data_IF_969991848453
#
_entry.id   IF_969991848453
#
_cell.length_a   1.000
_cell.length_b   1.000
_cell.length_c   1.000
_cell.angle_alpha   90.00
_cell.angle_beta   90.00
_cell.angle_gamma   90.00
#
_symmetry.space_group_name_H-M   'P 1'
#
loop_
_entity.id
_entity.type
_entity.pdbx_description
1 polymer ?
#
# COMPACT_ATOMS: atom_id res chain seq x y z
N UNK A 1 -19.02 -54.57 40.56
CA UNK A 1 -19.41 -52.80 39.98
C UNK A 1 -17.94 -52.66 40.02
N UNK A 2 -18.17 -52.06 38.74
CA UNK A 2 -17.09 -51.58 37.72
C UNK A 2 -17.06 -50.09 37.59
N UNK A 3 -15.64 -49.49 37.73
CA UNK A 3 -14.79 -47.94 37.49
C UNK A 3 -15.10 -47.06 37.98
N UNK A 4 -13.74 -46.69 37.77
CA UNK A 4 -12.68 -45.83 36.77
C UNK A 4 -11.89 -45.30 37.29
N UNK A 5 -10.56 -45.28 36.61
CA UNK A 5 -9.12 -44.92 36.69
C UNK A 5 -9.21 -42.79 36.51
N UNK A 6 -8.47 -42.74 37.56
CA UNK A 6 -8.16 -41.28 37.45
C UNK A 6 -7.51 -41.16 35.87
N UNK A 7 -7.53 -39.45 35.55
CA UNK A 7 -6.97 -38.78 34.58
C UNK A 7 -7.13 -37.62 34.54
N UNK A 8 -5.82 -36.74 34.74
CA UNK A 8 -5.83 -35.49 35.56
C UNK A 8 -5.39 -35.01 33.65
N UNK A 9 -6.28 -34.34 33.17
CA UNK A 9 -6.21 -33.24 32.18
C UNK A 9 -5.19 -31.84 32.69
N UNK A 10 -4.10 -32.41 31.63
CA UNK A 10 -2.88 -31.56 31.18
C UNK A 10 -3.40 -31.04 29.86
N UNK A 11 -4.15 -29.18 30.33
CA UNK A 11 -4.36 -28.63 28.58
C UNK A 11 -2.78 -28.05 29.01
N UNK A 12 -1.93 -28.12 28.06
CA UNK A 12 -1.00 -27.68 27.19
C UNK A 12 -1.12 -26.53 26.53
N UNK A 13 -1.26 -25.11 26.31
CA UNK A 13 -1.87 -24.17 25.78
C UNK A 13 -0.41 -23.71 25.53
N UNK A 14 -0.11 -24.28 24.03
CA UNK A 14 0.75 -24.05 22.97
C UNK A 14 0.42 -22.74 22.52
N UNK A 15 1.38 -22.08 23.45
CA UNK A 15 0.98 -19.93 22.22
C UNK A 15 1.79 -20.31 21.19
N UNK A 16 0.73 -20.20 20.12
CA UNK A 16 1.42 -20.01 18.61
C UNK A 16 1.96 -18.67 18.73
N UNK A 17 3.08 -18.15 18.54
CA UNK A 17 3.23 -17.24 18.48
C UNK A 17 3.74 -16.98 16.76
N UNK A 18 2.36 -16.53 15.97
CA UNK A 18 2.66 -16.53 14.64
C UNK A 18 3.02 -15.17 14.51
N UNK A 19 4.09 -15.59 14.39
CA UNK A 19 5.19 -14.51 13.63
C UNK A 19 4.26 -13.67 12.08
N UNK A 20 3.55 -12.96 12.67
CA UNK A 20 3.08 -12.04 11.68
C UNK A 20 4.21 -11.10 11.61
N UNK A 21 5.23 -11.44 10.43
CA UNK A 21 6.56 -10.76 9.48
C UNK A 21 5.17 -9.96 8.73
N UNK A 22 4.70 -8.49 8.85
CA UNK A 22 4.07 -7.36 7.68
C UNK A 22 4.85 -7.34 6.93
N UNK A 23 5.21 -7.86 5.92
CA UNK A 23 5.30 -6.98 4.34
C UNK A 23 5.10 -5.60 5.24
N UNK A 24 6.56 -4.80 5.26
CA UNK A 24 6.15 -3.50 5.18
C UNK A 24 5.97 -2.57 4.00
N UNK A 25 4.79 -2.78 3.93
CA UNK A 25 4.60 -2.06 2.28
C UNK A 25 5.34 -0.61 2.51
N UNK A 26 6.05 -0.17 1.34
CA UNK A 26 6.49 0.81 1.31
C UNK A 26 5.60 1.97 0.69
N UNK A 27 4.58 1.82 0.97
CA UNK A 27 2.67 2.44 0.21
C UNK A 27 2.62 3.86 0.41
N UNK A 28 3.38 4.08 2.06
CA UNK A 28 2.78 5.53 2.84
C UNK A 28 3.77 6.36 2.63
N UNK A 29 5.46 5.79 2.83
CA UNK A 29 6.47 6.55 3.30
C UNK A 29 6.86 8.11 2.46
N UNK A 30 6.58 8.08 0.99
CA UNK A 30 7.36 8.82 0.28
C UNK A 30 5.79 10.21 0.37
N UNK A 31 4.92 9.85 0.53
CA UNK A 31 3.87 11.16 0.57
C UNK A 31 4.41 11.89 1.97
N UNK A 32 4.40 11.19 3.26
CA UNK A 32 5.28 11.78 4.23
C UNK A 32 6.10 12.43 4.18
N UNK A 33 7.26 11.83 4.03
CA UNK A 33 8.66 12.57 3.33
C UNK A 33 8.23 13.43 2.38
N UNK A 34 7.48 13.68 1.58
CA UNK A 34 6.85 14.89 0.95
C UNK A 34 6.73 15.87 1.79
N UNK A 35 5.79 15.73 2.75
CA UNK A 35 5.16 16.45 3.55
C UNK A 35 6.12 17.19 4.65
N UNK A 36 7.03 16.56 5.28
CA UNK A 36 8.15 17.30 6.17
C UNK A 36 8.95 17.93 5.47
N UNK A 37 9.21 17.67 4.22
CA UNK A 37 10.47 18.22 3.65
C UNK A 37 9.72 19.63 3.36
N UNK A 38 8.16 19.69 3.09
CA UNK A 38 7.48 21.30 3.03
C UNK A 38 7.61 22.42 3.92
N UNK A 39 8.30 21.83 5.18
CA UNK A 39 8.31 23.00 6.36
C UNK A 39 7.03 24.10 6.62
N UNK A 40 5.40 23.03 6.66
CA UNK A 40 4.47 23.60 6.73
C UNK A 40 4.72 24.40 8.09
N UNK A 41 3.80 25.31 7.87
CA UNK A 41 3.36 26.33 9.28
C UNK A 41 2.51 25.50 10.16
N UNK A 42 1.93 25.77 11.45
CA UNK A 42 1.09 25.09 11.90
C UNK A 42 -0.62 25.45 12.26
N UNK A 43 -0.80 26.50 10.96
CA UNK A 43 -2.22 26.71 10.04
C UNK A 43 -2.06 25.61 8.88
N UNK A 44 -1.22 25.48 8.64
CA UNK A 44 -1.19 24.85 7.18
C UNK A 44 -1.07 23.76 7.84
N UNK A 45 -0.32 22.30 8.65
CA UNK A 45 -0.19 21.59 9.56
C UNK A 45 -1.87 21.32 9.83
N UNK A 46 -2.57 21.94 10.18
CA UNK A 46 -4.05 21.88 11.00
C UNK A 46 -4.80 21.41 9.80
N UNK A 47 -4.59 22.21 8.61
CA UNK A 47 -5.69 21.78 7.24
C UNK A 47 -5.24 20.55 6.80
N UNK A 48 -3.38 20.18 6.63
CA UNK A 48 -3.58 19.11 6.26
C UNK A 48 -3.51 17.87 6.76
N UNK A 49 -3.35 17.92 8.20
CA UNK A 49 -3.90 16.56 9.09
C UNK A 49 -4.93 15.74 8.56
N UNK A 50 -6.04 16.17 8.45
CA UNK A 50 -7.51 15.41 8.23
C UNK A 50 -7.27 14.92 6.54
N UNK A 51 -6.69 15.73 6.06
CA UNK A 51 -6.47 15.23 4.51
C UNK A 51 -5.57 14.05 4.52
N UNK A 52 -4.89 14.02 5.08
CA UNK A 52 -3.65 12.68 5.59
C UNK A 52 -4.63 11.83 6.11
N UNK A 53 -5.46 11.89 6.87
CA UNK A 53 -6.15 11.13 7.78
C UNK A 53 -7.06 10.07 7.06
N UNK A 54 -8.40 11.05 5.93
CA UNK A 54 -8.66 10.78 5.11
C UNK A 54 -8.00 9.52 3.91
N UNK A 55 -7.12 10.09 3.66
CA UNK A 55 -6.45 9.27 2.81
C UNK A 55 -5.85 7.89 3.03
N UNK A 56 -4.71 7.98 4.56
CA UNK A 56 -4.64 6.81 4.80
C UNK A 56 -5.49 6.08 5.66
N UNK A 57 -6.91 6.18 5.93
CA UNK A 57 -8.34 5.37 6.28
C UNK A 57 -8.12 4.71 4.61
N UNK A 58 -8.49 5.59 3.48
CA UNK A 58 -9.00 5.27 2.45
C UNK A 58 -7.41 4.08 1.68
N UNK A 59 -6.55 4.26 1.92
CA UNK A 59 -5.28 3.99 1.26
C UNK A 59 -5.57 2.38 1.94
N UNK A 60 -5.66 2.07 3.38
CA UNK A 60 -5.55 1.28 4.34
C UNK A 60 -6.93 0.05 3.61
N UNK A 61 -8.07 0.67 3.59
CA UNK A 61 -9.43 0.14 3.04
C UNK A 61 -8.97 -0.83 1.58
N UNK A 62 -7.94 -0.26 0.83
CA UNK A 62 -7.79 -0.41 -0.53
C UNK A 62 -6.67 -1.80 0.38
N UNK A 63 -5.93 -1.42 0.46
CA UNK A 63 -4.69 -2.46 0.41
C UNK A 63 -4.96 -3.32 1.46
N UNK A 64 -6.31 -3.77 2.10
CA UNK A 64 -7.03 -4.88 2.68
C UNK A 64 -7.70 -5.67 1.78
N UNK A 65 -8.21 -5.26 0.54
CA UNK A 65 -8.90 -5.28 -0.33
C UNK A 65 -7.91 -5.74 -1.52
N UNK A 66 -6.78 -5.15 -1.82
CA UNK A 66 -5.70 -5.96 -2.63
C UNK A 66 -5.04 -7.08 -2.21
N UNK A 67 -4.99 -7.26 -0.94
CA UNK A 67 -3.91 -8.50 -0.42
C UNK A 67 -5.36 -9.56 -0.52
N UNK A 68 -6.67 -9.56 -0.24
CA UNK A 68 -7.89 -10.30 -0.38
C UNK A 68 -7.61 -10.96 -2.05
N UNK A 69 -7.60 -9.74 -3.13
CA UNK A 69 -7.96 -10.19 -4.65
C UNK A 69 -6.66 -10.94 -4.69
N UNK A 70 -5.30 -10.45 -4.34
CA UNK A 70 -4.19 -11.50 -5.08
C UNK A 70 -3.91 -12.62 -3.81
N UNK A 71 -4.85 -13.26 -3.13
CA UNK A 71 -5.26 -14.81 -2.79
C UNK A 71 -5.73 -15.18 -3.59
N UNK A 72 -7.23 -14.52 -4.22
CA UNK A 72 -8.30 -15.26 -4.76
C UNK A 72 -7.35 -15.20 -6.59
N UNK A 73 -6.36 -14.29 -6.85
CA UNK A 73 -5.92 -14.85 -7.90
C UNK A 73 -4.83 -15.58 -8.30
N UNK A 74 -4.05 -15.92 -7.15
CA UNK A 74 -3.02 -17.09 -6.40
C UNK A 74 -4.07 -17.78 -6.47
N UNK A 75 -5.10 -18.38 -6.18
CA UNK A 75 -5.81 -19.31 -6.02
C UNK A 75 -6.19 -20.15 -7.19
N UNK A 76 -6.61 -19.18 -7.95
CA UNK A 76 -6.97 -19.42 -9.64
C UNK A 76 -5.81 -20.14 -10.34
N UNK A 77 -4.81 -19.59 -10.03
CA UNK A 77 -3.02 -19.60 -10.80
C UNK A 77 -2.89 -21.17 -10.46
N UNK A 78 -3.53 -21.51 -9.05
CA UNK A 78 -2.45 -22.84 -8.66
C UNK A 78 -3.92 -23.76 -8.79
N UNK A 79 -4.89 -23.71 -9.41
CA UNK A 79 -6.13 -25.00 -9.60
C UNK A 79 -5.68 -25.74 -10.71
N UNK A 80 -6.03 -26.93 -10.46
CA UNK A 80 -5.81 -27.50 -11.90
C UNK A 80 -6.78 -27.20 -12.74
N UNK A 81 -7.89 -26.13 -13.03
CA UNK A 81 -8.28 -25.77 -14.27
C UNK A 81 -8.98 -24.58 -13.91
N UNK A 82 -7.97 -23.86 -14.35
CA UNK A 82 -8.28 -21.92 -14.12
C UNK A 82 -9.67 -21.99 -15.01
N UNK A 83 -10.40 -20.73 -14.22
CA UNK A 83 -11.47 -20.51 -14.48
C UNK A 83 -11.28 -19.30 -15.22
N UNK A 84 -10.90 -18.69 -16.96
CA UNK A 84 -9.92 -18.06 -17.24
C UNK A 84 -10.92 -16.60 -17.30
N UNK A 85 -12.46 -16.61 -16.97
CA UNK A 85 -13.40 -15.82 -17.34
C UNK A 85 -13.30 -15.11 -15.22
N UNK A 86 -13.54 -15.70 -14.21
CA UNK A 86 -12.83 -15.55 -13.29
C UNK A 86 -11.96 -14.74 -12.96
N UNK A 87 -10.71 -15.32 -13.54
CA UNK A 87 -9.38 -14.89 -13.33
C UNK A 87 -9.39 -13.43 -13.89
N UNK A 88 -10.06 -12.96 -15.27
CA UNK A 88 -10.22 -11.88 -15.81
C UNK A 88 -11.06 -10.97 -14.71
N UNK A 89 -12.36 -11.31 -14.40
CA UNK A 89 -12.93 -10.64 -12.86
C UNK A 89 -12.26 -10.16 -11.82
N UNK A 90 -10.84 -11.13 -11.74
CA UNK A 90 -10.34 -10.82 -10.43
C UNK A 90 -9.75 -9.74 -10.89
N UNK A 91 -8.74 -9.95 -11.82
CA UNK A 91 -8.13 -8.69 -12.76
C UNK A 91 -8.60 -7.49 -13.11
N UNK A 92 -9.51 -7.33 -13.48
CA UNK A 92 -10.47 -5.96 -14.06
C UNK A 92 -10.20 -5.37 -12.01
N UNK A 93 -11.16 -6.13 -11.26
CA UNK A 93 -11.02 -5.40 -9.84
C UNK A 93 -9.63 -5.00 -9.65
N UNK A 94 -8.75 -5.66 -9.45
CA UNK A 94 -7.55 -5.22 -9.19
C UNK A 94 -6.70 -3.76 -9.70
N UNK A 95 -7.26 -4.18 -10.99
CA UNK A 95 -6.83 -2.89 -11.92
C UNK A 95 -7.61 -1.80 -11.48
N UNK A 96 -8.55 -1.36 -11.61
CA UNK A 96 -9.82 -1.24 -10.99
C UNK A 96 -9.39 -0.26 -9.57
N UNK A 97 -9.50 -0.85 -8.27
CA UNK A 97 -8.70 -0.93 -7.35
C UNK A 97 -6.91 0.08 -7.06
N UNK A 98 -6.04 -0.44 -7.90
CA UNK A 98 -5.10 0.23 -8.35
C UNK A 98 -5.63 2.00 -8.64
N UNK A 99 -6.25 2.28 -9.65
CA UNK A 99 -6.76 3.06 -10.18
C UNK A 99 -7.12 4.17 -9.23
N UNK A 100 -8.46 3.64 -8.28
CA UNK A 100 -9.34 4.08 -7.37
C UNK A 100 -8.03 5.11 -6.27
N UNK A 101 -6.87 4.15 -5.75
CA UNK A 101 -5.93 4.47 -4.57
C UNK A 101 -5.04 5.58 -5.40
N UNK A 102 -4.64 5.59 -7.01
CA UNK A 102 -3.84 6.74 -7.39
C UNK A 102 -4.83 7.93 -7.70
N UNK A 103 -5.95 7.65 -7.84
CA UNK A 103 -6.50 9.28 -7.29
C UNK A 103 -6.42 9.95 -6.05
N UNK A 104 -6.55 8.83 -5.14
CA UNK A 104 -7.19 9.42 -3.98
C UNK A 104 -5.80 10.06 -3.88
N UNK A 105 -4.67 9.70 -3.80
CA UNK A 105 -3.58 10.30 -3.89
C UNK A 105 -3.08 11.27 -4.41
N UNK A 106 -3.50 11.47 -6.28
CA UNK A 106 -3.50 12.64 -6.74
C UNK A 106 -4.66 13.37 -6.17
N UNK A 107 -5.97 13.39 -5.59
CA UNK A 107 -6.60 14.38 -5.04
C UNK A 107 -6.04 14.87 -3.38
N UNK A 108 -5.00 14.37 -3.19
CA UNK A 108 -4.95 14.44 -1.34
C UNK A 108 -3.37 15.80 -1.84
N UNK A 109 -3.05 15.17 -2.95
CA UNK A 109 -1.66 16.24 -3.10
C UNK A 109 -1.74 17.14 -3.68
N UNK A 110 -3.14 17.42 -4.34
CA UNK A 110 -3.49 18.41 -4.89
C UNK A 110 -4.30 19.06 -3.74
N UNK A 111 -5.08 19.18 -2.80
CA UNK A 111 -5.31 19.43 -1.57
C UNK A 111 -4.23 20.42 -1.14
N UNK A 112 -2.85 19.36 -0.84
CA UNK A 112 -1.68 19.75 -0.03
C UNK A 112 -1.38 21.09 -1.13
N UNK A 113 -1.13 20.92 -2.02
CA UNK A 113 -0.82 21.58 -2.81
C UNK A 113 -1.40 23.01 -3.17
N UNK A 114 -2.64 23.12 -2.83
CA UNK A 114 -3.62 24.56 -3.01
C UNK A 114 -3.40 25.09 -1.49
N UNK A 115 -2.67 24.67 -0.39
CA UNK A 115 -2.65 25.28 0.96
C UNK A 115 -0.96 25.95 0.74
N UNK A 116 -0.16 25.58 -0.28
CA UNK A 116 0.95 25.93 -0.02
C UNK A 116 0.91 27.57 -0.48
N UNK A 117 2.30 27.93 -0.25
CA UNK A 117 2.80 29.69 -0.59
C UNK A 117 3.51 29.36 -1.39
N UNK A 118 4.04 30.72 -2.11
CA UNK A 118 4.70 30.16 -3.12
C UNK A 118 5.70 29.79 -3.37
N UNK A 119 6.81 30.20 -2.54
CA UNK A 119 7.66 29.37 -1.85
C UNK A 119 7.84 28.07 -1.58
N UNK A 120 7.07 27.25 -0.78
CA UNK A 120 6.72 25.88 -0.68
C UNK A 120 5.75 25.42 -2.17
N UNK A 121 5.02 26.06 -3.45
CA UNK A 121 5.31 25.19 -4.05
C UNK A 121 6.25 24.92 -5.59
N UNK A 122 7.37 26.32 -5.40
CA UNK A 122 8.26 25.40 -6.36
C UNK A 122 9.56 24.99 -5.11
N UNK A 123 9.67 24.82 -3.77
CA UNK A 123 10.45 23.23 -3.62
C UNK A 123 9.61 21.98 -3.73
N UNK A 124 7.97 22.41 -3.77
CA UNK A 124 7.46 20.97 -4.10
C UNK A 124 7.79 20.47 -5.51
N UNK A 125 7.43 21.25 -6.56
CA UNK A 125 7.65 21.23 -7.91
C UNK A 125 8.78 20.97 -8.49
N UNK A 126 10.19 21.17 -7.25
CA UNK A 126 11.91 20.62 -8.21
C UNK A 126 11.39 19.48 -7.63
N UNK A 127 10.90 19.32 -5.80
CA UNK A 127 10.86 17.90 -5.85
C UNK A 127 10.42 16.22 -6.65
N UNK A 128 9.37 17.32 -7.31
CA UNK A 128 8.66 16.40 -8.37
C UNK A 128 8.96 15.91 -9.53
N UNK A 129 10.38 16.78 -10.08
CA UNK A 129 10.96 16.64 -11.59
C UNK A 129 12.18 16.08 -10.67
N UNK A 130 12.82 16.12 -9.75
CA UNK A 130 13.82 14.95 -9.21
C UNK A 130 13.17 13.60 -9.19
N UNK A 131 12.01 13.32 -8.56
CA UNK A 131 11.61 12.08 -8.27
C UNK A 131 11.19 11.53 -10.27
N UNK A 132 10.86 12.68 -10.80
CA UNK A 132 10.82 12.30 -12.47
C UNK A 132 12.16 11.63 -12.93
N UNK A 133 12.66 12.01 -12.89
CA UNK A 133 14.25 12.35 -13.18
C UNK A 133 15.02 10.95 -12.91
N UNK A 134 14.95 10.31 -11.66
CA UNK A 134 15.15 9.42 -10.46
C UNK A 134 14.70 8.18 -11.31
N UNK A 135 13.04 8.54 -11.38
CA UNK A 135 12.09 7.09 -12.11
C UNK A 135 12.61 6.88 -13.30
N UNK A 136 12.81 8.02 -14.12
CA UNK A 136 13.13 7.61 -15.85
C UNK A 136 14.93 6.52 -15.76
N UNK A 137 15.66 7.36 -14.38
CA UNK A 137 16.97 7.06 -14.44
C UNK A 137 17.18 5.25 -14.24
N UNK A 138 16.20 4.73 -13.52
CA UNK A 138 15.57 3.19 -13.33
C UNK A 138 15.07 2.46 -14.23
N UNK A 139 13.87 3.70 -14.53
CA UNK A 139 13.45 2.64 -16.09
C UNK A 139 15.02 2.41 -16.75
N UNK A 140 15.31 3.07 -17.67
CA UNK A 140 16.69 3.12 -18.34
C UNK A 140 17.68 2.32 -18.30
N UNK A 141 17.49 1.82 -16.12
CA UNK A 141 18.43 0.86 -16.37
C UNK A 141 17.86 -0.34 -16.25
N UNK A 142 16.91 -0.70 -15.95
CA UNK A 142 16.02 -1.73 -16.04
C UNK A 142 15.73 -2.29 -17.71
N UNK A 143 16.17 -1.53 -19.01
CA UNK A 143 16.56 -1.56 -19.59
C UNK A 143 17.19 -2.20 -20.41
N UNK A 144 18.84 -1.90 -20.07
CA UNK A 144 19.95 -2.22 -20.30
C UNK A 144 19.86 -3.23 -19.84
N UNK A 145 19.65 -3.82 -18.78
CA UNK A 145 20.05 -5.07 -18.26
C UNK A 145 19.49 -6.37 -18.71
N UNK A 146 17.87 -6.19 -19.40
CA UNK A 146 17.53 -7.01 -20.79
C UNK A 146 18.06 -6.90 -21.86
N UNK A 147 18.80 -6.21 -22.29
CA UNK A 147 19.36 -6.31 -23.84
C UNK A 147 20.66 -6.49 -23.70
N UNK A 148 21.61 -6.71 -22.33
CA UNK A 148 22.72 -7.56 -22.10
C UNK A 148 22.72 -9.11 -21.55
N UNK A 149 21.39 -9.65 -21.93
CA UNK A 149 21.15 -10.78 -21.61
C UNK A 149 20.70 -11.53 -22.97
#
# INVERSE_FOLDING_TARGET
MKKSLLWIVALSFSLVIGQTALAHGHCGDNMKKMIESLRLDDAQKAKVMPILDQLKTSIKASADQFKDLDTQINQQIQSDNTDQAALDGLMDKKTKLIGDMMKAKANAKHQIYSLLSAQQKTEYQNMMKKWEEKMAAKYQDCKKDKDDE
#
